data_IF_143473033763
#
_entry.id   IF_143473033763
#
_cell.length_a   1.000
_cell.length_b   1.000
_cell.length_c   1.000
_cell.angle_alpha   90.00
_cell.angle_beta   90.00
_cell.angle_gamma   90.00
#
_symmetry.space_group_name_H-M   'P 1'
#
loop_
_entity.id
_entity.type
_entity.pdbx_description
1 polymer ?
#
# COMPACT_ATOMS: atom_id res chain seq x y z
N UNK A 1 5.55 13.21 -5.83
CA UNK A 1 6.41 11.99 -5.79
C UNK A 1 6.80 10.97 -4.78
N UNK A 2 6.30 9.64 -5.79
CA UNK A 2 6.11 8.65 -4.78
C UNK A 2 7.69 7.57 -4.94
N UNK A 3 8.14 7.54 -3.80
CA UNK A 3 9.26 6.64 -3.76
C UNK A 3 9.17 5.21 -2.86
N UNK A 4 9.57 4.10 -3.67
CA UNK A 4 9.42 2.78 -3.50
C UNK A 4 11.11 2.71 -2.51
N UNK A 5 11.10 2.07 -2.06
CA UNK A 5 12.42 1.59 -1.11
C UNK A 5 12.34 0.02 -1.14
N UNK A 6 13.83 -0.81 -1.65
CA UNK A 6 13.44 -2.40 -0.92
C UNK A 6 14.78 -2.35 0.47
N UNK A 7 14.56 -3.33 0.97
CA UNK A 7 14.95 -3.95 2.03
C UNK A 7 15.73 -5.10 2.22
N UNK A 8 15.89 -5.78 2.72
CA UNK A 8 16.12 -6.97 3.28
C UNK A 8 16.01 -7.95 2.93
N UNK A 9 14.36 -8.24 3.37
CA UNK A 9 13.06 -8.94 3.52
C UNK A 9 12.96 -8.93 2.41
N UNK A 10 12.15 -10.39 1.89
CA UNK A 10 11.56 -10.78 0.57
C UNK A 10 10.49 -10.14 0.29
N UNK A 11 10.20 -9.16 -0.73
CA UNK A 11 8.76 -8.92 -1.10
C UNK A 11 8.57 -7.35 0.24
N UNK A 12 8.89 -7.48 0.77
CA UNK A 12 8.81 -6.29 1.99
C UNK A 12 9.07 -4.79 1.45
N UNK A 13 8.05 -3.75 0.97
CA UNK A 13 8.66 -2.25 0.24
C UNK A 13 8.44 -1.45 1.33
N UNK A 14 8.96 -0.37 1.43
CA UNK A 14 8.64 0.93 1.76
C UNK A 14 8.16 2.04 1.22
N UNK A 15 6.65 2.19 1.24
CA UNK A 15 6.30 3.59 -0.30
C UNK A 15 6.54 4.76 0.88
N UNK A 16 6.96 5.75 0.45
CA UNK A 16 6.99 7.13 0.89
C UNK A 16 6.42 8.10 -0.28
N UNK A 17 4.85 8.85 0.21
CA UNK A 17 4.55 9.53 -0.44
C UNK A 17 3.63 10.80 0.28
N UNK A 18 4.56 12.15 -0.29
CA UNK A 18 4.07 13.40 0.54
C UNK A 18 4.23 13.11 2.07
N UNK A 19 5.34 12.71 2.43
CA UNK A 19 6.36 12.56 3.24
C UNK A 19 5.83 11.66 4.14
N UNK A 20 4.83 10.91 3.91
CA UNK A 20 4.10 9.68 4.68
C UNK A 20 4.93 8.30 4.31
N UNK A 21 5.20 7.39 5.11
CA UNK A 21 5.84 5.93 4.92
C UNK A 21 4.62 5.42 5.22
N UNK A 22 4.71 4.26 4.10
CA UNK A 22 3.80 2.91 4.54
C UNK A 22 4.37 1.87 3.68
N UNK A 23 3.86 0.71 4.43
CA UNK A 23 4.86 -0.53 4.02
C UNK A 23 4.06 -1.66 3.44
N UNK A 24 3.95 -1.89 2.22
CA UNK A 24 3.62 -2.86 1.57
C UNK A 24 4.67 -4.15 1.35
N UNK A 25 3.46 -5.34 1.59
CA UNK A 25 4.40 -6.44 1.72
C UNK A 25 3.14 -7.84 1.27
N UNK A 26 3.83 -8.63 0.75
CA UNK A 26 3.04 -10.56 0.43
C UNK A 26 2.95 -10.67 1.63
N UNK A 27 1.88 -11.88 1.83
CA UNK A 27 1.43 -12.78 2.98
C UNK A 27 2.97 -13.59 2.59
N UNK A 28 3.16 -13.97 4.18
CA UNK A 28 4.17 -15.32 4.17
C UNK A 28 4.12 -16.79 3.30
N UNK A 29 2.90 -17.02 3.19
CA UNK A 29 2.11 -18.37 2.23
C UNK A 29 2.52 -17.62 0.65
N UNK A 30 3.11 -16.80 0.43
CA UNK A 30 3.23 -16.23 -1.32
C UNK A 30 5.08 -15.34 -0.60
N UNK A 31 5.46 -15.94 0.45
CA UNK A 31 7.18 -15.95 0.60
C UNK A 31 7.07 -14.41 1.31
N UNK A 32 6.44 -13.49 1.58
CA UNK A 32 6.88 -11.81 2.27
C UNK A 32 6.58 -12.07 3.24
N UNK A 33 6.23 -11.00 4.37
CA UNK A 33 6.31 -11.43 5.98
C UNK A 33 5.17 -10.29 6.76
N UNK A 34 4.38 -10.21 5.95
CA UNK A 34 3.07 -9.93 6.22
C UNK A 34 2.79 -8.93 6.93
N UNK A 35 3.67 -7.62 6.80
CA UNK A 35 3.73 -6.79 7.64
C UNK A 35 3.19 -5.67 7.16
N UNK A 36 2.75 -5.48 6.18
CA UNK A 36 1.62 -4.58 5.25
C UNK A 36 0.38 -5.07 4.40
N UNK A 37 -0.10 -4.21 3.96
CA UNK A 37 -1.13 -5.00 3.09
C UNK A 37 -0.30 -5.29 1.24
N UNK A 38 -1.20 -6.39 0.71
CA UNK A 38 -0.39 -6.91 -0.37
C UNK A 38 -0.50 -5.75 -1.23
N UNK A 39 0.78 -5.44 -2.51
CA UNK A 39 0.06 -4.92 -3.31
C UNK A 39 -1.14 -4.39 -4.15
N UNK A 40 -1.89 -5.50 -4.32
CA UNK A 40 -2.84 -6.09 -5.08
C UNK A 40 -4.20 -4.85 -3.73
N UNK A 41 -3.87 -5.37 -2.82
CA UNK A 41 -5.13 -4.39 -1.84
C UNK A 41 -4.56 -2.64 -1.85
N UNK A 42 -3.69 -2.49 -1.96
CA UNK A 42 -2.71 -0.98 -2.19
C UNK A 42 -3.41 -0.34 -3.37
N UNK A 43 -3.64 -1.13 -4.65
CA UNK A 43 -4.61 -0.49 -5.44
C UNK A 43 -6.19 -0.65 -4.91
N UNK A 44 -6.66 -1.28 -4.39
CA UNK A 44 -8.08 -1.67 -4.22
C UNK A 44 -8.27 -0.40 -3.04
N UNK A 45 -7.76 -0.62 -2.14
CA UNK A 45 -7.52 0.97 -1.17
C UNK A 45 -7.51 1.93 -1.52
N UNK A 46 -6.58 2.68 -3.02
CA UNK A 46 -6.51 3.41 -3.51
C UNK A 46 -8.27 3.67 -4.32
N UNK A 47 -8.74 2.75 -4.86
CA UNK A 47 -10.30 2.70 -5.38
C UNK A 47 -11.03 2.99 -4.62
N UNK A 48 -10.99 3.05 -3.10
CA UNK A 48 -12.06 2.68 -2.31
C UNK A 48 -12.19 4.46 -1.89
N UNK A 49 -10.68 4.67 -1.69
CA UNK A 49 -10.88 6.24 -1.21
C UNK A 49 -11.19 7.14 -2.46
N UNK A 50 -10.90 6.57 -3.50
CA UNK A 50 -11.59 7.91 -4.25
C UNK A 50 -13.23 7.42 -4.90
N UNK A 51 -13.35 6.06 -4.56
CA UNK A 51 -14.91 6.13 -4.47
C UNK A 51 -15.60 6.63 -3.13
N UNK A 52 -14.73 6.47 -1.98
CA UNK A 52 -15.54 7.14 -0.64
C UNK A 52 -15.50 8.75 -0.65
N UNK A 53 -14.44 9.35 -1.11
CA UNK A 53 -14.10 10.63 -1.39
C UNK A 53 -14.92 11.32 -2.34
N UNK A 54 -15.57 10.81 -3.31
CA UNK A 54 -16.35 11.19 -4.16
C UNK A 54 -17.71 11.18 -3.51
N UNK A 55 -18.57 10.10 -2.74
CA UNK A 55 -19.32 10.02 -1.84
C UNK A 55 -19.79 10.97 -1.37
N UNK A 56 -18.78 11.19 -0.21
CA UNK A 56 -18.70 12.62 0.50
C UNK A 56 -19.17 13.97 0.06
N UNK A 57 -18.39 14.12 -1.49
CA UNK A 57 -18.19 15.24 -1.88
C UNK A 57 -19.88 15.40 -2.22
N UNK A 58 -21.12 14.62 -2.72
CA UNK A 58 -22.14 14.48 -2.91
C UNK A 58 -23.33 14.10 -2.17
N UNK A 59 -23.26 13.56 -0.82
CA UNK A 59 -23.95 13.03 0.14
C UNK A 59 -24.19 14.11 1.40
#
# INVERSE_FOLDING_TARGET
MVTAIIGKEHYRTELIASGKTVIADEPEDLGGTDTGPAPGEFLLMSLASCTAITIRMYA
#
